data_IF_745425865568
#
_entry.id   IF_745425865568
#
_cell.length_a   1.000
_cell.length_b   1.000
_cell.length_c   1.000
_cell.angle_alpha   90.00
_cell.angle_beta   90.00
_cell.angle_gamma   90.00
#
_symmetry.space_group_name_H-M   'P 1'
#
loop_
_entity.id
_entity.type
_entity.pdbx_description
1 polymer ?
#
# COMPACT_ATOMS: atom_id res chain seq x y z
N UNK A 1 2.15 -22.27 -0.42
CA UNK A 1 2.23 -22.15 0.82
C UNK A 1 1.96 -20.74 1.22
N UNK A 2 1.03 -19.93 1.39
CA UNK A 2 0.14 -18.73 1.90
C UNK A 2 0.99 -17.71 1.60
N UNK A 3 0.87 -16.99 0.01
CA UNK A 3 1.08 -15.75 -0.06
C UNK A 3 0.87 -14.79 1.19
N UNK A 4 2.01 -14.35 1.60
CA UNK A 4 1.28 -13.15 2.74
C UNK A 4 1.66 -11.59 2.70
N UNK A 5 1.41 -11.50 1.17
CA UNK A 5 1.98 -10.13 0.40
C UNK A 5 1.30 -10.10 -0.93
N UNK A 6 -0.10 -9.43 -0.71
CA UNK A 6 -1.25 -9.24 -1.44
C UNK A 6 -1.22 -8.01 -1.91
N UNK A 7 -0.50 -7.13 -0.94
CA UNK A 7 -0.02 -6.10 -1.43
C UNK A 7 1.01 -5.28 -1.69
N UNK A 8 1.70 -5.15 -2.68
CA UNK A 8 3.13 -5.03 -3.07
C UNK A 8 3.79 -4.27 -1.97
N UNK A 9 4.55 -4.25 -1.15
CA UNK A 9 5.53 -3.09 -0.19
C UNK A 9 5.93 -2.17 -1.18
N UNK A 10 6.08 -0.86 -0.77
CA UNK A 10 6.83 0.29 -1.47
C UNK A 10 7.91 0.38 -1.84
N UNK A 11 8.90 -0.21 -0.81
CA UNK A 11 10.66 0.10 -0.84
C UNK A 11 10.94 -1.20 -1.29
N UNK A 12 10.59 -2.48 -1.13
CA UNK A 12 11.72 -3.63 -1.45
C UNK A 12 11.55 -3.30 -3.14
N UNK A 13 12.74 -4.19 -3.69
CA UNK A 13 13.18 -4.63 -5.07
C UNK A 13 12.53 -4.41 -6.17
N UNK A 14 11.49 -5.19 -6.33
CA UNK A 14 10.29 -5.32 -6.86
C UNK A 14 9.28 -4.39 -6.30
N UNK A 15 9.26 -3.55 -5.89
CA UNK A 15 8.11 -3.27 -4.60
C UNK A 15 7.33 -1.97 -5.91
N UNK A 16 6.29 -1.20 -4.99
CA UNK A 16 5.71 -0.04 -6.01
C UNK A 16 6.76 0.81 -6.39
N UNK A 17 7.51 1.68 -6.09
CA UNK A 17 8.45 2.43 -6.68
C UNK A 17 9.37 1.96 -7.51
N UNK A 18 9.59 1.09 -7.86
CA UNK A 18 10.57 0.45 -9.14
C UNK A 18 9.46 0.36 -10.38
N UNK A 19 8.42 -0.04 -9.42
CA UNK A 19 7.31 0.18 -11.48
C UNK A 19 6.77 0.98 -11.48
N UNK A 20 6.95 2.44 -10.67
CA UNK A 20 6.41 3.45 -10.85
C UNK A 20 7.30 4.32 -11.53
N UNK A 21 8.37 3.91 -11.48
CA UNK A 21 9.45 5.14 -12.20
C UNK A 21 9.88 4.33 -13.41
N UNK A 22 9.28 3.24 -13.95
CA UNK A 22 9.55 2.50 -14.99
C UNK A 22 8.58 3.11 -15.92
N UNK A 23 7.03 3.23 -15.36
CA UNK A 23 6.13 3.96 -16.01
C UNK A 23 5.53 5.30 -15.96
N UNK A 24 5.85 5.68 -15.00
CA UNK A 24 6.21 7.77 -14.82
C UNK A 24 7.43 7.68 -14.66
N UNK A 25 7.92 7.95 -15.66
CA UNK A 25 9.47 8.53 -15.93
C UNK A 25 9.48 10.35 -15.58
N UNK A 26 8.49 10.91 -15.63
CA UNK A 26 8.27 12.37 -15.03
C UNK A 26 8.20 12.78 -13.87
N UNK A 27 8.12 11.55 -13.05
CA UNK A 27 8.35 11.67 -11.17
C UNK A 27 8.96 11.98 -10.75
N UNK A 28 8.86 12.62 -10.24
CA UNK A 28 10.60 13.53 -9.70
C UNK A 28 11.33 12.49 -8.59
N UNK A 29 10.39 11.94 -7.55
CA UNK A 29 10.61 10.87 -7.38
C UNK A 29 9.69 9.99 -6.87
N UNK A 30 9.51 8.53 -6.58
CA UNK A 30 8.31 7.65 -6.04
C UNK A 30 7.95 8.59 -5.05
N UNK A 31 7.61 9.24 -4.14
CA UNK A 31 6.99 9.33 -3.11
C UNK A 31 6.19 10.76 -3.02
N UNK A 32 6.78 11.02 -4.90
CA UNK A 32 5.44 12.45 -4.97
C UNK A 32 4.43 11.81 -5.94
N UNK A 33 4.31 10.91 -5.88
CA UNK A 33 2.94 10.17 -6.00
C UNK A 33 1.67 10.11 -4.86
N UNK A 34 2.21 10.77 -3.62
CA UNK A 34 1.38 10.99 -2.40
C UNK A 34 1.54 12.66 -2.09
N UNK A 35 2.27 13.63 -2.80
CA UNK A 35 2.03 14.78 -2.82
C UNK A 35 1.31 15.54 -3.35
N UNK A 36 0.26 16.56 -2.47
CA UNK A 36 -0.65 17.07 -2.74
C UNK A 36 -0.88 17.65 -4.00
N UNK A 37 0.50 18.68 -4.03
CA UNK A 37 0.99 20.00 -5.00
C UNK A 37 0.77 18.91 -6.18
N UNK A 38 1.67 17.83 -6.18
CA UNK A 38 1.96 17.01 -7.41
C UNK A 38 0.50 16.05 -7.93
N UNK A 39 0.03 15.51 -6.84
CA UNK A 39 -1.52 14.98 -6.96
C UNK A 39 -2.58 16.38 -7.66
N UNK A 40 -2.43 17.29 -7.72
CA UNK A 40 -3.02 18.34 -8.20
C UNK A 40 -2.54 18.93 -9.61
N UNK A 41 -1.43 18.86 -10.05
CA UNK A 41 -1.15 18.99 -11.29
C UNK A 41 -0.96 17.61 -11.91
N UNK A 42 -1.28 15.92 -11.40
CA UNK A 42 -0.78 14.99 -12.39
C UNK A 42 -1.52 13.77 -11.19
N UNK A 43 -2.55 13.48 -11.46
CA UNK A 43 -3.29 12.69 -10.15
C UNK A 43 -3.04 10.89 -10.81
N UNK A 44 -2.42 10.86 -12.32
CA UNK A 44 -2.53 9.92 -12.65
C UNK A 44 -1.98 8.62 -11.94
N UNK A 45 -0.56 8.87 -11.28
CA UNK A 45 0.31 8.24 -10.77
C UNK A 45 -0.70 7.70 -9.37
N UNK A 46 -1.26 8.56 -8.34
CA UNK A 46 -1.80 8.16 -7.78
C UNK A 46 -3.29 7.21 -7.83
N UNK A 47 -3.63 7.38 -8.95
CA UNK A 47 -5.27 6.67 -9.34
C UNK A 47 -4.73 5.42 -9.70
N UNK A 48 -3.67 5.13 -10.70
CA UNK A 48 -2.66 3.91 -11.13
C UNK A 48 -3.01 3.10 -9.91
N UNK A 49 -1.94 3.51 -9.12
CA UNK A 49 -1.77 2.68 -7.69
C UNK A 49 -2.78 2.44 -6.61
N UNK A 50 -4.00 3.47 -6.40
CA UNK A 50 -5.12 3.39 -5.86
C UNK A 50 -6.23 1.84 -6.20
N UNK A 51 -5.84 1.73 -7.77
CA UNK A 51 -6.64 0.69 -8.43
C UNK A 51 -6.05 -0.77 -7.96
N UNK A 52 -4.46 -0.75 -7.30
CA UNK A 52 -3.97 -2.14 -7.45
C UNK A 52 -4.02 -2.55 -5.71
N UNK A 53 -3.82 -1.62 -5.30
CA UNK A 53 -4.88 -1.91 -3.34
C UNK A 53 -5.85 -1.59 -3.21
N UNK A 54 -7.16 -1.63 -3.83
CA UNK A 54 -8.31 -1.15 -3.55
C UNK A 54 -8.87 -2.37 -2.82
N UNK A 55 -10.10 -1.91 -1.30
CA UNK A 55 -10.21 -2.61 -0.95
C UNK A 55 -11.05 -4.03 -1.44
N UNK A 56 -10.99 -5.18 -0.92
CA UNK A 56 -11.95 -6.38 -1.41
C UNK A 56 -11.29 -7.28 -2.48
N UNK A 57 -9.78 -6.55 -2.79
CA UNK A 57 -9.03 -7.52 -3.48
C UNK A 57 -8.10 -8.77 -3.27
N UNK A 58 -8.04 -8.30 -1.47
CA UNK A 58 -7.03 -8.73 -0.77
C UNK A 58 -7.09 -9.40 0.72
N UNK A 59 -7.03 -10.32 1.04
CA UNK A 59 -7.68 -11.29 2.38
C UNK A 59 -6.55 -10.70 3.50
N UNK A 60 -6.92 -10.34 4.90
CA UNK A 60 -6.17 -10.59 6.33
C UNK A 60 -5.11 -11.09 6.24
N UNK A 61 -3.95 -11.10 6.61
CA UNK A 61 -2.65 -11.92 7.13
C UNK A 61 -2.67 -11.97 8.67
N UNK A 62 -2.19 -13.71 9.04
CA UNK A 62 -2.28 -14.03 10.13
C UNK A 62 -1.79 -13.11 11.02
N UNK A 63 -0.97 -11.87 11.08
CA UNK A 63 -0.97 -10.98 11.89
C UNK A 63 -2.16 -10.04 12.01
N UNK A 64 -3.02 -9.96 10.85
CA UNK A 64 -4.48 -9.09 11.25
C UNK A 64 -5.15 -9.81 12.34
N UNK A 65 -5.38 -10.96 11.77
CA UNK A 65 -6.20 -11.86 12.64
C UNK A 65 -5.52 -12.28 14.02
N UNK A 66 -4.29 -11.91 14.07
CA UNK A 66 -3.60 -12.57 15.48
C UNK A 66 -4.03 -10.60 16.50
N UNK A 67 -4.03 -9.60 15.87
CA UNK A 67 -4.22 -8.26 16.23
C UNK A 67 -5.77 -8.38 16.47
N UNK A 68 -6.65 -9.13 15.92
CA UNK A 68 -8.10 -8.94 15.93
C UNK A 68 -8.38 -10.02 17.01
N UNK A 69 -7.62 -11.23 17.71
CA UNK A 69 -8.13 -12.09 18.26
C UNK A 69 -7.71 -10.67 20.14
N UNK A 70 -6.60 -10.32 20.19
CA UNK A 70 -6.10 -9.52 21.18
C UNK A 70 -7.98 -8.51 21.21
N UNK A 71 -7.79 -7.76 20.49
CA UNK A 71 -9.09 -6.68 20.68
C UNK A 71 -10.10 -7.51 21.23
N UNK A 72 -10.57 -8.55 20.36
CA UNK A 72 -11.68 -10.10 21.19
C UNK A 72 -11.53 -10.63 22.81
N UNK A 73 -9.95 -10.34 22.82
CA UNK A 73 -9.90 -10.21 24.49
C UNK A 73 -9.90 -9.36 25.10
N UNK A 74 -10.16 -8.05 24.62
CA UNK A 74 -9.73 -6.98 25.51
C UNK A 74 -8.59 -6.65 25.93
N UNK A 75 -7.43 -7.15 24.81
CA UNK A 75 -6.08 -7.07 25.28
C UNK A 75 -5.40 -6.29 24.71
N UNK A 76 -6.00 -5.39 23.83
CA UNK A 76 -5.78 -4.54 22.74
C UNK A 76 -6.08 -3.02 22.86
N UNK A 77 -4.92 -2.22 23.42
CA UNK A 77 -5.19 -0.69 23.82
C UNK A 77 -5.67 0.09 22.40
N UNK A 78 -4.61 -0.35 21.38
CA UNK A 78 -4.91 0.10 20.19
C UNK A 78 -4.01 -0.14 19.24
N UNK A 79 -4.60 -0.20 17.99
CA UNK A 79 -3.74 -0.71 16.91
C UNK A 79 -3.57 0.72 16.14
N UNK A 80 -2.74 1.46 15.85
CA UNK A 80 -2.00 2.82 14.86
C UNK A 80 -2.06 2.50 13.36
#
# INVERSE_FOLDING_TARGET
IFSIFLVPDFRSRNGIYARLREEFPELPNPQSMFDIEYFTHDPRPFFRFAKEIWPGQHEPSLAHYFIAELERRDQLLRNY
#
